data_IF_131172229696
#
_entry.id   IF_131172229696
#
_cell.length_a   1.000
_cell.length_b   1.000
_cell.length_c   1.000
_cell.angle_alpha   90.00
_cell.angle_beta   90.00
_cell.angle_gamma   90.00
#
_symmetry.space_group_name_H-M   'P 1'
#
loop_
_entity.id
_entity.type
_entity.pdbx_description
1 polymer ?
#
# COMPACT_ATOMS: atom_id res chain seq x y z
N UNK A 1 -1.76 22.42 -9.67
CA UNK A 1 -2.57 22.56 -10.40
C UNK A 1 -2.87 21.13 -11.37
N UNK A 2 -4.08 20.48 -10.42
CA UNK A 2 -4.36 19.48 -10.87
C UNK A 2 -4.95 19.52 -12.56
N UNK A 3 -4.68 18.86 -13.56
CA UNK A 3 -5.12 18.45 -14.76
C UNK A 3 -6.57 17.75 -14.99
N UNK A 4 -7.54 18.54 -15.18
CA UNK A 4 -8.77 17.92 -15.11
C UNK A 4 -8.55 16.39 -15.59
N UNK A 5 -9.29 15.38 -15.26
CA UNK A 5 -10.06 14.16 -15.27
C UNK A 5 -10.01 14.22 -17.00
N UNK A 6 -9.54 13.70 -17.88
CA UNK A 6 -10.88 13.49 -19.47
C UNK A 6 -11.59 12.56 -19.21
N UNK A 7 -12.72 12.49 -19.49
CA UNK A 7 -14.19 11.68 -19.59
C UNK A 7 -13.16 10.08 -19.52
N UNK A 8 -12.20 9.65 -20.17
CA UNK A 8 -11.63 8.31 -20.78
C UNK A 8 -11.34 7.52 -19.16
N UNK A 9 -10.81 8.95 -18.59
CA UNK A 9 -10.14 8.36 -17.32
C UNK A 9 -10.83 8.96 -15.70
N UNK A 10 -12.24 9.18 -16.38
CA UNK A 10 -13.56 9.01 -15.13
C UNK A 10 -13.64 7.70 -15.00
N UNK A 11 -13.60 7.85 -13.31
CA UNK A 11 -13.94 6.56 -12.28
C UNK A 11 -12.55 5.69 -12.35
N UNK A 12 -11.49 5.87 -12.71
CA UNK A 12 -10.27 5.59 -12.34
C UNK A 12 -9.44 6.15 -11.08
N UNK A 13 -8.76 5.30 -10.27
CA UNK A 13 -7.76 5.96 -9.39
C UNK A 13 -7.36 6.71 -9.61
N UNK A 14 -6.26 7.29 -8.70
CA UNK A 14 -5.17 8.19 -9.28
C UNK A 14 -4.33 7.55 -9.60
N UNK A 15 -2.96 8.07 -10.51
CA UNK A 15 -2.14 7.33 -11.16
C UNK A 15 -2.64 5.93 -12.03
N UNK A 16 -3.19 5.90 -12.34
CA UNK A 16 -3.75 5.61 -13.59
C UNK A 16 -4.92 5.71 -14.48
N UNK A 17 -4.56 5.49 -16.06
CA UNK A 17 -4.39 5.99 -17.19
C UNK A 17 -4.72 5.07 -18.21
N UNK A 18 -5.79 5.36 -18.75
CA UNK A 18 -5.73 4.35 -20.29
C UNK A 18 -5.44 4.78 -21.40
N UNK A 19 -4.71 4.18 -22.36
CA UNK A 19 -4.33 4.90 -23.30
C UNK A 19 -4.26 2.88 -24.60
N UNK A 20 -4.88 3.52 -25.45
CA UNK A 20 -4.98 2.71 -26.70
C UNK A 20 -5.73 1.22 -26.12
N UNK A 21 -6.37 1.50 -25.57
CA UNK A 21 -7.03 -0.25 -24.59
C UNK A 21 -6.19 -0.89 -23.87
N UNK A 22 -5.48 -0.26 -23.45
CA UNK A 22 -4.19 -0.44 -21.80
C UNK A 22 -4.20 0.36 -21.03
N UNK A 23 -3.78 -0.63 -19.51
CA UNK A 23 -4.11 0.20 -18.86
C UNK A 23 -2.45 0.90 -18.11
N UNK A 24 -2.00 1.36 -17.66
CA UNK A 24 -1.37 2.20 -17.20
C UNK A 24 -0.76 2.98 -15.93
N UNK A 25 -0.13 2.37 -14.93
CA UNK A 25 0.10 3.01 -14.00
C UNK A 25 1.19 3.94 -13.95
N UNK A 26 1.46 4.94 -13.81
CA UNK A 26 2.31 5.70 -13.32
C UNK A 26 3.12 6.35 -11.80
N UNK A 27 4.07 5.56 -11.37
CA UNK A 27 4.56 6.01 -10.01
C UNK A 27 4.55 7.23 -9.87
N UNK A 28 4.63 7.61 -8.88
CA UNK A 28 4.70 9.24 -7.98
C UNK A 28 5.90 9.08 -8.06
N UNK A 29 7.13 8.22 -7.57
CA UNK A 29 8.07 8.42 -6.67
C UNK A 29 9.51 8.24 -7.95
N UNK A 30 9.03 7.66 -9.12
CA UNK A 30 9.98 7.09 -9.79
C UNK A 30 9.70 8.01 -11.51
N UNK A 31 7.89 8.58 -11.17
CA UNK A 31 7.59 8.77 -12.37
C UNK A 31 7.18 8.29 -13.83
N UNK A 32 7.66 7.21 -13.37
CA UNK A 32 7.82 5.79 -14.77
C UNK A 32 6.39 5.47 -14.85
N UNK A 33 6.01 4.52 -16.21
CA UNK A 33 5.14 3.95 -16.46
C UNK A 33 4.83 3.04 -16.62
N UNK A 34 3.86 1.59 -15.82
CA UNK A 34 4.04 0.87 -15.94
C UNK A 34 2.18 0.20 -16.54
N UNK A 35 2.72 -1.02 -17.50
CA UNK A 35 1.40 -1.34 -18.28
C UNK A 35 1.28 -2.35 -17.25
N UNK A 36 -0.48 -2.29 -16.88
CA UNK A 36 -1.09 -2.95 -15.84
C UNK A 36 -1.62 -4.17 -16.80
N UNK A 37 -2.09 -3.78 -18.37
CA UNK A 37 -3.05 -5.09 -18.95
C UNK A 37 -4.08 -4.16 -19.50
N UNK A 38 -5.43 -4.54 -20.12
CA UNK A 38 -6.40 -4.31 -20.23
C UNK A 38 -7.58 -4.65 -19.99
N UNK A 39 -7.20 -5.57 -18.44
CA UNK A 39 -8.85 -6.02 -17.93
C UNK A 39 -8.67 -4.28 -16.92
N UNK A 40 -10.04 -3.87 -17.04
CA UNK A 40 -10.44 -2.66 -15.61
C UNK A 40 -10.44 -2.96 -14.44
N UNK A 41 -10.78 -4.06 -14.27
CA UNK A 41 -11.40 -4.49 -13.05
C UNK A 41 -10.09 -4.46 -12.13
N UNK A 42 -9.18 -5.56 -12.88
CA UNK A 42 -7.49 -5.61 -12.65
C UNK A 42 -6.27 -4.85 -12.44
N UNK A 43 -6.70 -3.97 -13.24
CA UNK A 43 -5.52 -2.79 -13.39
C UNK A 43 -6.21 -1.84 -12.00
N UNK A 44 -7.82 -1.51 -12.03
CA UNK A 44 -8.32 -0.69 -10.71
C UNK A 44 -7.51 -1.22 -9.60
N UNK A 45 -7.80 -2.36 -9.26
CA UNK A 45 -7.04 -3.01 -8.14
C UNK A 45 -5.41 -2.97 -7.59
N UNK A 46 -5.16 -3.02 -8.53
CA UNK A 46 -3.39 -2.81 -8.76
C UNK A 46 -3.36 -2.17 -8.13
N UNK A 47 -3.74 -0.70 -8.92
CA UNK A 47 -3.79 0.86 -8.52
C UNK A 47 -3.92 0.87 -7.43
N UNK A 48 -4.87 0.58 -6.61
CA UNK A 48 -5.43 1.01 -5.13
C UNK A 48 -4.24 0.51 -4.75
N UNK A 49 -3.59 -0.67 -4.83
CA UNK A 49 -2.41 -1.51 -3.53
C UNK A 49 -1.45 -0.62 -3.97
N UNK A 50 -1.10 -0.06 -5.31
CA UNK A 50 0.54 0.28 -5.29
C UNK A 50 0.15 1.64 -5.16
N UNK A 51 -1.41 2.41 -4.54
CA UNK A 51 -1.60 3.70 -4.19
C UNK A 51 -1.31 3.38 -2.70
N UNK A 52 -2.12 2.66 -2.01
CA UNK A 52 -2.09 2.66 -0.71
C UNK A 52 -0.05 2.27 0.09
N UNK A 53 0.24 1.55 -0.77
CA UNK A 53 1.92 1.25 -0.84
C UNK A 53 2.62 3.04 -0.58
N UNK A 54 2.18 3.38 -1.17
CA UNK A 54 2.90 5.10 -1.50
C UNK A 54 2.65 5.77 -0.09
N UNK A 55 0.98 5.44 0.27
CA UNK A 55 0.59 6.57 1.41
C UNK A 55 0.85 5.77 2.95
N UNK A 56 2.05 4.51 2.78
CA UNK A 56 2.11 3.67 4.12
C UNK A 56 0.76 3.77 5.38
N UNK A 57 0.02 3.70 5.53
CA UNK A 57 -0.62 3.71 6.68
C UNK A 57 0.18 3.26 8.42
N UNK A 58 0.25 4.44 9.14
CA UNK A 58 1.10 3.74 10.38
C UNK A 58 0.96 2.24 10.68
N UNK A 59 -0.02 1.56 10.38
CA UNK A 59 -0.64 0.41 11.15
C UNK A 59 -1.40 -0.17 9.72
N UNK A 60 -1.39 -1.10 9.30
CA UNK A 60 -1.87 -1.94 8.90
C UNK A 60 -3.66 -2.43 9.14
N UNK A 61 -4.88 -2.40 8.85
CA UNK A 61 -5.98 -2.71 9.20
C UNK A 61 -5.51 -4.05 9.75
N UNK A 62 -5.42 -5.19 8.69
CA UNK A 62 -5.20 -6.53 9.33
C UNK A 62 -4.36 -6.77 10.08
N UNK A 63 -3.51 -5.78 10.41
CA UNK A 63 -2.78 -5.75 11.92
C UNK A 63 -3.40 -5.35 13.13
N UNK A 64 -4.32 -4.24 13.33
CA UNK A 64 -4.87 -3.78 13.88
C UNK A 64 -6.42 -4.97 14.26
N UNK A 65 -6.65 -5.76 13.22
CA UNK A 65 -8.04 -6.67 12.99
C UNK A 65 -7.55 -7.78 14.17
N UNK A 66 -6.29 -8.41 14.38
CA UNK A 66 -5.33 -9.43 14.43
C UNK A 66 -4.79 -9.36 15.68
N UNK A 67 -4.98 -7.94 16.18
CA UNK A 67 -4.10 -7.53 17.25
C UNK A 67 -2.74 -7.55 17.49
N UNK A 68 -2.02 -8.20 16.37
CA UNK A 68 -0.85 -8.22 16.55
C UNK A 68 0.04 -7.06 17.16
N UNK A 69 0.02 -6.93 18.36
CA UNK A 69 1.16 -5.67 19.35
C UNK A 69 2.72 -6.43 18.69
N UNK A 70 3.04 -5.83 17.81
CA UNK A 70 4.28 -6.24 17.74
C UNK A 70 4.53 -5.65 19.18
N UNK A 71 5.10 -6.70 19.67
CA UNK A 71 6.17 -5.95 21.11
C UNK A 71 7.29 -5.55 20.75
N UNK A 72 7.00 -4.52 20.73
CA UNK A 72 8.91 -4.13 20.76
C UNK A 72 10.10 -4.73 21.08
N UNK A 73 11.19 -5.18 20.23
CA UNK A 73 12.45 -6.19 20.28
C UNK A 73 12.73 -5.50 22.24
N UNK A 74 12.48 -4.05 22.41
CA UNK A 74 13.16 -3.88 23.96
C UNK A 74 11.86 -4.63 24.89
N UNK A 75 10.46 -4.51 24.50
CA UNK A 75 9.48 -5.18 25.85
C UNK A 75 9.71 -6.48 25.80
N UNK A 76 10.33 -7.35 24.69
CA UNK A 76 10.21 -8.46 24.84
C UNK A 76 11.63 -8.86 25.13
N UNK A 77 13.19 -7.99 25.17
CA UNK A 77 13.52 -7.74 26.51
C UNK A 77 13.74 -7.97 27.54
N UNK A 78 12.80 -6.65 27.93
CA UNK A 78 12.93 -6.43 29.83
C UNK A 78 11.93 -7.62 30.21
N UNK A 79 10.85 -8.59 29.51
CA UNK A 79 9.84 -9.21 29.44
C UNK A 79 11.18 -10.56 29.84
N UNK A 80 11.90 -10.79 28.85
CA UNK A 80 13.36 -11.94 28.73
C UNK A 80 14.34 -12.09 30.00
N UNK A 81 14.44 -10.72 30.53
CA UNK A 81 15.27 -10.27 31.49
C UNK A 81 14.38 -10.13 33.10
N UNK A 82 13.24 -9.97 32.76
CA UNK A 82 13.01 -10.41 34.58
C UNK A 82 12.24 -12.22 34.41
N UNK A 83 11.95 -12.68 33.62
CA UNK A 83 12.12 -14.18 33.12
C UNK A 83 13.52 -14.65 33.69
N UNK A 84 13.86 -14.62 33.16
CA UNK A 84 15.94 -14.86 33.80
C UNK A 84 16.18 -14.66 35.04
N UNK A 85 15.67 -13.47 35.62
CA UNK A 85 16.71 -13.20 37.40
C UNK A 85 15.25 -13.74 37.85
N UNK A 86 13.99 -14.25 37.60
CA UNK A 86 13.10 -14.97 38.69
C UNK A 86 13.59 -16.42 38.79
N UNK A 87 14.57 -16.87 37.62
CA UNK A 87 15.31 -18.43 37.94
C UNK A 87 16.53 -18.45 38.60
N UNK A 88 17.12 -17.49 38.82
CA UNK A 88 18.26 -17.37 39.37
C UNK A 88 18.24 -17.35 40.93
#
# INVERSE_FOLDING_TARGET
>A
MGRNRSAKNKGLPPNLYLRKGIYYYRDVRTKKEYSVGSNKSLAITEAIQANLAIYQPKESLVDRINNVHCVTLHEWLDTYREKVNNRG
#
